data_IF_997180089788
#
_entry.id   IF_997180089788
#
_cell.length_a   1.000
_cell.length_b   1.000
_cell.length_c   1.000
_cell.angle_alpha   90.00
_cell.angle_beta   90.00
_cell.angle_gamma   90.00
#
_symmetry.space_group_name_H-M   'P 1'
#
loop_
_entity.id
_entity.type
_entity.pdbx_description
1 polymer ?
#
# COMPACT_ATOMS: atom_id res chain seq x y z
N UNK A 1 -46.36 -46.64 8.14
CA UNK A 1 -45.59 -45.98 8.71
C UNK A 1 -44.68 -45.34 8.59
N UNK A 2 -44.58 -44.59 9.24
CA UNK A 2 -43.92 -43.16 9.28
C UNK A 2 -42.30 -43.36 8.85
N UNK A 3 -41.21 -41.99 8.73
CA UNK A 3 -41.53 -40.59 8.46
C UNK A 3 -40.48 -40.43 7.18
N UNK A 4 -40.23 -39.25 6.65
CA UNK A 4 -39.31 -38.59 5.71
C UNK A 4 -38.69 -37.91 6.48
N UNK A 5 -37.19 -37.97 6.08
CA UNK A 5 -36.06 -37.23 6.78
C UNK A 5 -35.94 -35.72 6.33
N UNK A 6 -35.70 -34.60 7.05
CA UNK A 6 -35.59 -33.34 6.71
C UNK A 6 -34.15 -33.15 6.43
N UNK A 7 -34.03 -32.81 5.25
CA UNK A 7 -32.55 -31.97 4.79
C UNK A 7 -32.74 -30.61 5.17
N UNK A 8 -32.12 -30.24 6.75
CA UNK A 8 -32.17 -28.75 7.12
C UNK A 8 -31.45 -27.95 6.24
N UNK A 9 -30.62 -26.87 5.52
CA UNK A 9 -30.19 -26.02 5.06
C UNK A 9 -29.06 -25.34 5.84
N UNK A 10 -27.65 -26.06 5.71
CA UNK A 10 -26.53 -25.56 6.34
C UNK A 10 -26.16 -24.13 6.35
N UNK A 11 -26.41 -23.38 7.50
CA UNK A 11 -25.95 -22.29 7.74
C UNK A 11 -24.69 -21.60 6.76
N UNK A 12 -24.64 -21.11 5.33
CA UNK A 12 -23.63 -20.51 5.15
C UNK A 12 -22.83 -19.09 5.84
N UNK A 13 -21.91 -19.67 6.36
CA UNK A 13 -21.27 -18.65 7.77
C UNK A 13 -20.39 -17.53 6.86
N UNK A 14 -20.72 -17.16 5.36
CA UNK A 14 -19.74 -16.86 4.80
C UNK A 14 -19.91 -15.03 4.60
N UNK A 15 -21.12 -14.64 4.90
CA UNK A 15 -21.99 -13.40 4.57
C UNK A 15 -21.90 -12.52 5.84
N UNK A 16 -22.07 -12.53 6.85
CA UNK A 16 -22.35 -11.44 7.77
C UNK A 16 -21.14 -10.41 7.90
N UNK A 17 -19.99 -11.31 8.00
CA UNK A 17 -18.79 -9.99 8.39
C UNK A 17 -18.61 -8.71 7.51
N UNK A 18 -19.44 -9.00 6.02
CA UNK A 18 -19.42 -7.72 5.44
C UNK A 18 -20.02 -7.04 5.18
N UNK A 19 -21.27 -7.26 5.90
CA UNK A 19 -22.56 -6.75 6.25
C UNK A 19 -22.26 -5.16 7.26
N UNK A 20 -21.74 -5.63 8.27
CA UNK A 20 -20.78 -4.75 9.24
C UNK A 20 -19.80 -3.87 9.10
N UNK A 21 -18.87 -3.97 7.59
CA UNK A 21 -18.13 -3.11 7.16
C UNK A 21 -18.13 -2.02 6.38
N UNK A 22 -19.25 -1.87 6.11
CA UNK A 22 -19.72 -0.65 4.91
C UNK A 22 -20.83 -0.03 5.38
N UNK A 23 -21.35 -0.33 6.51
CA UNK A 23 -22.93 0.56 7.06
C UNK A 23 -22.51 2.19 6.92
N UNK A 24 -23.09 2.69 6.33
CA UNK A 24 -23.15 4.15 6.08
C UNK A 24 -22.41 4.55 4.33
N UNK A 25 -21.84 3.46 3.97
CA UNK A 25 -21.05 3.90 2.53
C UNK A 25 -22.31 4.27 1.30
N UNK A 26 -22.39 4.80 0.49
CA UNK A 26 -23.28 5.04 -0.94
C UNK A 26 -22.61 3.59 -1.24
N UNK A 27 -23.52 2.85 -2.24
CA UNK A 27 -23.45 1.69 -3.14
C UNK A 27 -22.26 1.99 -4.15
N UNK A 28 -22.66 2.97 -4.80
CA UNK A 28 -21.27 3.73 -5.48
C UNK A 28 -20.22 4.03 -5.36
N UNK A 29 -19.70 4.11 -3.97
CA UNK A 29 -18.57 4.70 -3.46
C UNK A 29 -18.12 2.95 -3.38
N UNK A 30 -19.10 2.13 -2.31
CA UNK A 30 -18.79 0.77 -2.22
C UNK A 30 -18.14 -0.17 -3.34
N UNK A 31 -18.59 0.12 -4.39
CA UNK A 31 -18.38 -0.40 -5.84
C UNK A 31 -16.96 0.10 -6.50
N UNK A 32 -16.58 1.42 -6.75
CA UNK A 32 -15.32 2.46 -6.72
C UNK A 32 -14.19 1.54 -6.02
N UNK A 33 -14.39 1.45 -4.83
CA UNK A 33 -13.54 0.86 -3.61
C UNK A 33 -13.16 -0.29 -4.11
N UNK A 34 -13.84 -1.33 -4.12
CA UNK A 34 -14.23 -2.80 -4.79
C UNK A 34 -13.35 -2.76 -6.15
N UNK A 35 -13.13 -1.77 -6.62
CA UNK A 35 -12.54 -1.71 -7.95
C UNK A 35 -10.65 -1.06 -7.51
N UNK A 36 -10.51 -0.80 -6.56
CA UNK A 36 -9.42 -0.39 -6.29
C UNK A 36 -8.86 -1.61 -6.04
N UNK A 37 -7.09 -2.33 -6.13
CA UNK A 37 -6.44 -3.58 -6.19
C UNK A 37 -6.20 -3.20 -4.57
N UNK A 38 -6.13 -4.67 -4.17
CA UNK A 38 -5.93 -4.54 -2.43
C UNK A 38 -3.79 -4.50 -2.98
N UNK A 39 -3.67 -3.80 -1.88
CA UNK A 39 -2.28 -3.69 -1.31
C UNK A 39 -1.73 -4.80 -0.11
N UNK A 40 -0.78 -5.94 -0.75
CA UNK A 40 -0.42 -6.69 -0.06
C UNK A 40 1.00 -6.48 0.29
N UNK A 41 1.24 -5.89 1.56
CA UNK A 41 2.42 -5.33 2.55
C UNK A 41 3.43 -6.61 2.94
N UNK A 42 3.55 -7.57 2.65
CA UNK A 42 4.26 -8.52 2.75
C UNK A 42 5.39 -9.22 2.00
N UNK A 43 5.15 -8.81 0.71
CA UNK A 43 5.89 -8.56 -0.04
C UNK A 43 6.04 -7.72 -1.08
N UNK A 44 5.59 -6.52 -0.85
CA UNK A 44 5.26 -5.57 -1.87
C UNK A 44 6.86 -4.69 -1.73
N UNK A 45 7.00 -4.78 -3.47
CA UNK A 45 8.34 -3.67 -3.28
C UNK A 45 7.66 -2.30 -3.35
N UNK A 46 8.80 -1.34 -3.17
CA UNK A 46 8.48 -0.11 -3.30
C UNK A 46 7.98 0.74 -4.65
N UNK A 47 8.07 0.13 -5.71
CA UNK A 47 7.27 0.59 -7.24
C UNK A 47 5.77 -0.03 -6.78
N UNK A 48 5.78 -1.51 -6.49
CA UNK A 48 4.42 -1.96 -6.09
C UNK A 48 3.48 -0.33 -5.03
N UNK A 49 4.27 -0.38 -4.39
CA UNK A 49 3.83 0.72 -3.43
C UNK A 49 3.20 1.59 -3.79
N UNK A 50 4.37 2.18 -4.70
CA UNK A 50 4.04 3.52 -5.55
C UNK A 50 2.84 3.56 -6.50
N UNK A 51 2.84 2.28 -7.25
CA UNK A 51 1.64 2.00 -7.90
C UNK A 51 0.47 1.81 -7.37
N UNK A 52 0.16 1.36 -6.35
CA UNK A 52 -0.99 1.10 -5.71
C UNK A 52 -1.60 2.63 -5.36
N UNK A 53 -0.63 3.41 -5.01
CA UNK A 53 -0.69 4.88 -4.03
C UNK A 53 -1.70 5.42 -4.93
N UNK A 54 -0.82 5.86 -6.30
CA UNK A 54 -1.28 6.43 -7.40
C UNK A 54 -2.62 6.53 -7.89
N UNK A 55 -3.00 5.30 -7.60
CA UNK A 55 -4.09 3.99 -8.68
C UNK A 55 -5.06 4.41 -7.40
N UNK A 56 -4.82 4.49 -5.99
CA UNK A 56 -5.53 4.92 -5.06
C UNK A 56 -5.97 6.32 -5.02
N UNK A 57 -5.21 6.82 -5.21
CA UNK A 57 -5.26 7.97 -4.83
C UNK A 57 -6.24 9.05 -6.22
N UNK A 58 -5.80 8.56 -7.29
CA UNK A 58 -6.37 8.80 -8.65
C UNK A 58 -8.16 8.16 -8.41
N UNK A 59 -8.44 6.72 -7.90
CA UNK A 59 -9.87 6.58 -7.74
C UNK A 59 -10.39 6.86 -6.63
N UNK A 60 -9.70 7.49 -5.72
CA UNK A 60 -10.32 8.18 -4.46
C UNK A 60 -10.50 10.37 -4.77
N UNK A 61 -10.37 10.49 -5.69
CA UNK A 61 -10.25 12.21 -5.99
C UNK A 61 -11.65 12.43 -5.97
N UNK A 62 -11.97 13.64 -5.36
CA UNK A 62 -13.38 14.07 -4.81
C UNK A 62 -14.35 13.35 -3.88
N UNK A 63 -13.67 12.10 -3.16
CA UNK A 63 -14.07 11.91 -2.35
C UNK A 63 -13.99 12.41 -1.13
N UNK A 64 -14.85 12.17 -0.01
CA UNK A 64 -14.38 12.74 1.36
C UNK A 64 -13.43 12.09 2.34
N UNK A 65 -12.66 12.68 3.04
CA UNK A 65 -11.44 12.27 3.78
C UNK A 65 -11.87 11.15 4.41
N UNK A 66 -12.70 11.06 5.44
CA UNK A 66 -13.19 10.00 6.22
C UNK A 66 -13.26 8.50 4.98
N UNK A 67 -14.07 9.02 4.18
CA UNK A 67 -14.09 7.74 3.28
C UNK A 67 -13.31 7.11 2.53
N UNK A 68 -12.18 7.92 2.32
CA UNK A 68 -11.16 7.81 1.31
C UNK A 68 -10.05 6.68 2.63
N UNK A 69 -9.80 7.33 3.95
CA UNK A 69 -9.69 6.39 4.98
C UNK A 69 -9.96 5.29 5.01
N UNK A 70 -11.80 5.25 5.13
CA UNK A 70 -11.70 4.03 5.07
C UNK A 70 -12.00 2.88 4.31
N UNK A 71 -11.91 3.56 2.63
CA UNK A 71 -11.14 2.48 1.40
C UNK A 71 -10.10 2.26 1.70
N UNK A 72 -8.99 3.18 2.42
CA UNK A 72 -7.84 2.71 1.96
C UNK A 72 -7.35 1.22 3.37
N UNK A 73 -8.50 1.45 4.62
CA UNK A 73 -8.21 0.34 5.17
C UNK A 73 -8.48 -0.93 4.71
N UNK A 74 -9.62 -1.14 4.33
CA UNK A 74 -10.09 -1.91 3.56
C UNK A 74 -9.16 -2.94 2.08
N UNK A 75 -8.47 -1.35 1.58
CA UNK A 75 -7.60 -1.95 0.36
C UNK A 75 -6.29 -2.92 1.05
N UNK A 76 -5.52 -2.20 1.79
CA UNK A 76 -4.70 -3.03 3.02
C UNK A 76 -4.88 -4.66 3.50
N UNK A 77 -3.91 -4.92 2.88
CA UNK A 77 -3.75 -6.42 3.12
C UNK A 77 -2.37 -6.85 3.60
N UNK A 78 -2.30 -8.11 4.51
CA UNK A 78 -0.98 -8.72 4.98
C UNK A 78 -0.48 -7.90 6.43
N UNK A 79 0.13 -8.96 7.24
CA UNK A 79 0.13 -8.63 8.21
C UNK A 79 0.71 -7.69 9.20
N UNK A 80 2.10 -7.26 8.24
CA UNK A 80 2.95 -6.19 8.59
C UNK A 80 2.42 -4.58 8.30
N UNK A 81 1.41 -4.38 7.31
CA UNK A 81 0.21 -3.32 6.86
C UNK A 81 -0.82 -3.38 7.84
N UNK A 82 -1.33 -4.47 7.98
CA UNK A 82 -2.37 -4.24 8.85
C UNK A 82 -1.50 -3.61 11.02
N UNK A 83 -0.83 -4.11 11.10
CA UNK A 83 -0.23 -3.90 12.06
C UNK A 83 0.14 -2.18 12.78
N UNK A 84 1.22 -1.85 11.10
CA UNK A 84 1.48 -0.73 10.76
C UNK A 84 0.42 0.30 11.27
N UNK A 85 -1.48 0.37 10.34
CA UNK A 85 -2.11 0.89 10.56
C UNK A 85 -2.62 0.95 12.19
N UNK A 86 -2.51 -0.39 12.87
CA UNK A 86 -3.10 0.10 14.20
C UNK A 86 -2.08 0.87 15.11
N UNK A 87 -0.58 1.26 14.87
CA UNK A 87 -0.19 1.80 15.95
C UNK A 87 0.10 3.14 15.00
N UNK A 88 -0.11 3.55 13.66
CA UNK A 88 0.37 5.02 13.05
C UNK A 88 -0.64 6.29 13.25
N UNK A 89 -1.67 5.97 14.34
CA UNK A 89 -3.13 6.70 14.40
C UNK A 89 -3.09 7.73 13.27
N UNK A 90 -3.90 7.28 12.00
CA UNK A 90 -3.82 8.14 11.02
C UNK A 90 -5.27 8.80 11.08
N UNK A 91 -5.45 10.00 11.50
CA UNK A 91 -6.43 11.04 11.59
C UNK A 91 -7.33 11.86 10.09
N UNK A 92 -6.34 12.12 9.23
CA UNK A 92 -6.63 12.82 7.88
C UNK A 92 -5.90 11.86 6.93
N UNK A 93 -6.14 12.25 5.48
CA UNK A 93 -5.15 11.80 4.33
C UNK A 93 -4.13 12.32 4.14
N UNK A 94 -3.59 13.33 4.37
CA UNK A 94 -2.53 13.94 4.42
C UNK A 94 -1.53 13.09 5.41
N UNK A 95 -2.12 12.92 6.45
CA UNK A 95 -1.41 12.57 7.58
C UNK A 95 -1.12 10.89 6.96
N UNK A 96 -2.16 10.41 6.45
CA UNK A 96 -1.99 8.71 5.42
C UNK A 96 -1.19 8.70 4.52
N UNK A 97 -1.03 9.95 3.59
CA UNK A 97 0.16 9.57 2.48
C UNK A 97 1.84 9.71 2.97
N UNK A 98 1.93 10.61 3.96
CA UNK A 98 3.41 10.79 4.54
C UNK A 98 3.76 9.83 5.07
N UNK A 99 2.59 8.87 5.84
CA UNK A 99 3.20 7.61 6.61
C UNK A 99 3.64 6.64 5.63
N UNK A 100 2.21 6.42 4.88
CA UNK A 100 2.32 5.42 3.74
C UNK A 100 3.74 5.34 3.12
N UNK A 101 3.87 6.70 2.38
CA UNK A 101 5.81 7.03 1.48
C UNK A 101 6.06 6.68 2.54
N UNK A 102 6.46 7.19 3.91
CA UNK A 102 7.55 6.82 4.90
C UNK A 102 7.50 4.94 4.96
N UNK A 103 6.46 4.58 5.04
CA UNK A 103 6.67 2.99 5.32
C UNK A 103 6.73 2.34 4.31
N UNK A 104 6.49 2.44 3.24
CA UNK A 104 6.47 1.61 2.39
C UNK A 104 6.69 2.13 0.71
N UNK A 105 7.39 3.34 0.54
CA UNK A 105 7.73 4.31 -0.55
C UNK A 105 9.35 4.42 -0.42
N UNK A 106 9.41 5.36 0.62
CA UNK A 106 10.65 5.58 1.10
C UNK A 106 11.61 4.72 1.25
N UNK A 107 12.48 4.45 1.06
CA UNK A 107 13.51 3.17 1.52
C UNK A 107 14.22 3.58 2.69
N UNK A 108 14.47 3.30 3.83
CA UNK A 108 14.99 3.84 4.75
C UNK A 108 16.66 3.82 4.41
N UNK A 109 17.71 4.60 5.13
CA UNK A 109 18.81 4.91 4.65
C UNK A 109 19.99 3.59 4.50
N UNK A 110 19.42 2.46 5.31
CA UNK A 110 19.92 1.43 5.27
C UNK A 110 19.38 0.58 4.12
N UNK A 111 18.32 0.63 4.16
CA UNK A 111 18.09 -0.24 2.41
C UNK A 111 18.30 0.51 1.50
N UNK A 112 18.53 1.41 1.19
CA UNK A 112 19.18 2.48 0.08
C UNK A 112 20.62 2.29 0.27
N UNK A 113 21.22 2.26 1.11
CA UNK A 113 22.63 1.76 1.46
C UNK A 113 23.17 0.28 0.62
N UNK A 114 22.32 -0.89 0.46
CA UNK A 114 22.02 -1.80 0.67
C UNK A 114 21.59 -2.30 -0.83
N UNK A 115 20.58 -1.43 -1.32
CA UNK A 115 20.44 -1.22 -3.18
C UNK A 115 21.77 -0.90 -3.46
N UNK A 116 22.18 0.33 -3.38
CA UNK A 116 23.44 0.90 -3.91
C UNK A 116 24.47 -0.35 -3.74
N UNK A 117 24.72 -0.93 -2.53
CA UNK A 117 25.82 -1.67 -2.35
C UNK A 117 25.54 -3.57 -3.66
N UNK A 118 24.17 -3.91 -3.76
CA UNK A 118 24.01 -4.49 -4.57
C UNK A 118 23.73 -4.27 -6.21
N UNK A 119 24.01 -2.86 -6.44
CA UNK A 119 23.69 -2.69 -8.05
C UNK A 119 25.37 -3.16 -8.61
N UNK A 120 25.22 -3.64 -9.26
CA UNK A 120 26.08 -4.01 -10.46
C UNK A 120 25.85 -3.77 -11.64
N UNK A 121 26.84 -3.44 -12.56
CA UNK A 121 27.65 -2.70 -13.68
C UNK A 121 27.09 -3.87 -14.83
N UNK A 122 26.06 -3.98 -15.66
CA UNK A 122 26.11 -4.99 -16.09
C UNK A 122 26.73 -4.70 -17.36
N UNK A 123 26.70 -6.12 -18.48
CA UNK A 123 27.72 -6.25 -19.18
C UNK A 123 27.31 -5.68 -20.64
N UNK A 124 28.21 -4.68 -21.11
CA UNK A 124 27.28 -3.74 -22.24
C UNK A 124 26.92 -2.37 -21.91
N UNK A 125 26.75 -2.22 -20.95
CA UNK A 125 26.22 -0.67 -19.96
C UNK A 125 27.66 -0.07 -19.95
N UNK A 126 27.52 0.93 -20.30
CA UNK A 126 28.45 2.24 -20.79
C UNK A 126 29.10 2.28 -19.56
N UNK A 127 30.15 2.87 -19.12
CA UNK A 127 31.04 3.23 -17.98
C UNK A 127 29.80 5.18 -17.65
N UNK A 128 29.39 5.92 -18.40
CA UNK A 128 28.68 7.10 -18.02
C UNK A 128 27.25 6.87 -17.95
N UNK A 129 26.81 5.68 -18.07
CA UNK A 129 25.42 5.12 -18.14
C UNK A 129 25.35 4.93 -16.53
N UNK A 130 26.39 3.60 -16.36
CA UNK A 130 26.59 3.61 -15.09
C UNK A 130 26.56 4.40 -13.69
N UNK A 131 27.44 5.30 -14.02
CA UNK A 131 27.69 6.99 -13.16
C UNK A 131 26.01 7.57 -13.24
N UNK A 132 25.67 7.19 -14.01
CA UNK A 132 24.32 8.22 -14.03
C UNK A 132 23.20 7.63 -13.15
N UNK A 133 23.23 6.22 -13.43
CA UNK A 133 22.48 5.47 -12.48
C UNK A 133 22.43 5.31 -11.00
N UNK A 134 24.26 5.34 -10.71
CA UNK A 134 24.66 5.11 -9.43
C UNK A 134 24.32 6.35 -8.92
N UNK A 135 24.88 7.71 -9.75
CA UNK A 135 24.37 8.92 -9.17
C UNK A 135 22.76 9.65 -8.94
N UNK A 136 21.97 8.99 -9.73
CA UNK A 136 20.23 8.77 -9.53
C UNK A 136 20.27 8.00 -7.74
N UNK A 137 20.64 7.04 -8.04
CA UNK A 137 20.55 6.32 -6.57
C UNK A 137 21.18 6.70 -5.32
N UNK A 138 22.23 7.54 -5.87
CA UNK A 138 22.81 8.48 -4.36
C UNK A 138 21.51 9.97 -3.80
N UNK A 139 21.65 10.30 -4.93
CA UNK A 139 20.91 11.69 -4.96
C UNK A 139 18.98 11.45 -4.48
N UNK A 140 18.61 10.14 -4.91
CA UNK A 140 17.50 9.44 -3.75
C UNK A 140 17.37 9.24 -2.80
N UNK A 141 18.74 8.71 -2.57
CA UNK A 141 19.23 8.05 -1.53
C UNK A 141 19.41 9.11 -0.11
N UNK A 142 19.50 10.59 -0.20
CA UNK A 142 19.29 11.72 0.05
C UNK A 142 20.55 11.12 1.22
N UNK A 143 21.87 10.62 0.61
CA UNK A 143 22.85 10.39 1.30
C UNK A 143 23.90 11.36 1.44
N UNK A 144 23.34 12.77 1.25
CA UNK A 144 23.91 13.68 1.93
C UNK A 144 23.26 14.34 2.26
N UNK A 145 23.66 14.85 3.93
CA UNK A 145 22.71 16.07 4.78
C UNK A 145 23.01 17.22 3.94
N UNK A 146 21.96 17.79 3.28
CA UNK A 146 22.74 19.08 3.01
C UNK A 146 23.42 20.02 3.66
N UNK A 147 23.92 20.06 5.07
CA UNK A 147 24.37 20.36 5.94
C UNK A 147 26.18 20.35 5.50
N UNK A 148 26.21 19.28 4.79
CA UNK A 148 27.48 19.27 4.50
C UNK A 148 28.01 19.35 3.05
N UNK A 149 27.25 20.27 2.47
CA UNK A 149 27.76 20.96 1.36
C UNK A 149 28.40 22.42 2.04
N UNK A 150 29.62 22.08 2.27
CA UNK A 150 30.63 23.15 2.88
C UNK A 150 32.16 22.93 2.18
#
# INVERSE_FOLDING_TARGET
>A
MQPPVTNAPTPATGTAATAYRFSGMPSHVKNAVRMIQPFYSENSTVDKARAFWDAFERATVGLDESLRLSAFRECLKGKPGEEWWMYSRIEDFETLRVRFHNQFICLTPLQMIERLKNTKRSRGMSAEVWGDLIQGLCDEAQCFDPRMRY
#
